data_IF_391103858523
#
_entry.id   IF_391103858523
#
_cell.length_a   1.000
_cell.length_b   1.000
_cell.length_c   1.000
_cell.angle_alpha   90.00
_cell.angle_beta   90.00
_cell.angle_gamma   90.00
#
_symmetry.space_group_name_H-M   'P 1'
#
loop_
_entity.id
_entity.type
_entity.pdbx_description
1 polymer ?
#
# COMPACT_ATOMS: atom_id res chain seq x y z
N UNK A 1 -8.68 -24.53 0.76
CA UNK A 1 -8.94 -23.27 0.66
C UNK A 1 -10.64 -23.18 -0.04
N UNK A 2 -11.23 -22.30 1.01
CA UNK A 2 -12.41 -21.88 0.68
C UNK A 2 -12.73 -20.65 -0.54
N UNK A 3 -13.41 -21.25 -1.66
CA UNK A 3 -13.17 -20.38 -2.77
C UNK A 3 -13.98 -18.80 -2.65
N UNK A 4 -15.05 -18.78 -1.15
CA UNK A 4 -15.54 -17.64 -1.10
C UNK A 4 -14.77 -16.79 -0.06
N UNK A 5 -13.67 -17.32 1.09
CA UNK A 5 -12.91 -16.56 1.17
C UNK A 5 -11.75 -15.65 0.91
N UNK A 6 -11.22 -16.94 -0.38
CA UNK A 6 -10.47 -16.35 -1.04
C UNK A 6 -10.95 -15.17 -2.13
N UNK A 7 -12.02 -15.09 -2.51
CA UNK A 7 -12.96 -14.54 -3.27
C UNK A 7 -13.17 -12.76 -2.34
N UNK A 8 -13.34 -12.68 -1.44
CA UNK A 8 -13.19 -11.93 -0.37
C UNK A 8 -12.00 -11.30 -0.20
N UNK A 9 -10.78 -12.00 -0.06
CA UNK A 9 -9.66 -11.26 -0.06
C UNK A 9 -9.27 -10.81 -1.16
N UNK A 10 -9.19 -11.67 -2.47
CA UNK A 10 -9.11 -10.90 -3.35
C UNK A 10 -10.00 -9.22 -3.72
N UNK A 11 -11.31 -9.08 -3.07
CA UNK A 11 -11.70 -7.96 -3.85
C UNK A 11 -11.22 -6.82 -2.27
N UNK A 12 -11.44 -7.43 -1.22
CA UNK A 12 -10.38 -6.64 -0.23
C UNK A 12 -9.21 -5.95 -0.68
N UNK A 13 -8.50 -6.66 -1.36
CA UNK A 13 -6.69 -5.97 -1.15
C UNK A 13 -7.25 -4.98 -2.64
N UNK A 14 -7.87 -5.82 -3.43
CA UNK A 14 -8.25 -4.39 -4.30
C UNK A 14 -8.92 -3.05 -3.87
N UNK A 15 -9.47 -3.13 -3.04
CA UNK A 15 -10.19 -2.00 -2.69
C UNK A 15 -8.67 -1.09 -0.91
N UNK A 16 -8.07 -1.96 -0.91
CA UNK A 16 -7.13 -1.20 0.09
C UNK A 16 -6.04 -0.50 -1.09
N UNK A 17 -6.11 -1.49 -1.72
CA UNK A 17 -5.36 -1.04 -3.30
C UNK A 17 -5.63 0.27 -3.80
N UNK A 18 -7.12 0.50 -3.82
CA UNK A 18 -7.88 1.67 -4.73
C UNK A 18 -7.41 3.23 -3.40
N UNK A 19 -7.22 2.67 -2.56
CA UNK A 19 -7.27 3.78 -1.65
C UNK A 19 -5.87 4.73 -1.85
N UNK A 20 -4.80 4.38 -2.22
CA UNK A 20 -3.65 5.33 -2.53
C UNK A 20 -3.44 5.81 -3.67
N UNK A 21 -4.34 5.49 -4.58
CA UNK A 21 -5.05 6.70 -5.83
C UNK A 21 -5.81 7.67 -5.48
N UNK A 22 -6.52 7.18 -4.76
CA UNK A 22 -7.57 7.93 -3.63
C UNK A 22 -6.87 9.12 -3.01
N UNK A 23 -6.32 8.86 -1.66
CA UNK A 23 -5.85 9.99 -1.88
C UNK A 23 -4.33 11.35 -2.54
N UNK A 24 -4.16 10.43 -3.65
CA UNK A 24 -3.77 11.23 -4.62
C UNK A 24 -4.60 11.85 -5.32
N UNK A 25 -5.82 11.78 -5.20
CA UNK A 25 -7.09 12.55 -6.26
C UNK A 25 -7.49 13.51 -4.77
N UNK A 26 -7.35 12.83 -3.62
CA UNK A 26 -8.74 14.02 -2.45
C UNK A 26 -6.98 15.02 -1.58
N UNK A 27 -6.01 14.72 -1.77
CA UNK A 27 -4.57 15.75 -1.57
C UNK A 27 -4.28 16.74 -2.36
N UNK A 28 -4.02 15.73 -3.78
CA UNK A 28 -4.38 16.87 -4.68
C UNK A 28 -5.07 17.73 -5.16
N UNK A 29 -6.41 17.48 -4.88
CA UNK A 29 -7.49 18.71 -4.99
C UNK A 29 -7.37 19.61 -4.12
N UNK A 30 -6.76 19.52 -2.90
CA UNK A 30 -6.84 20.35 -1.76
C UNK A 30 -5.19 21.40 -1.77
N UNK A 31 -4.68 20.88 -2.93
CA UNK A 31 -3.33 21.59 -2.80
C UNK A 31 -3.69 22.77 -4.30
N UNK A 32 -2.42 23.74 -4.18
CA UNK A 32 -3.07 24.66 -5.51
C UNK A 32 -2.57 24.12 -6.93
N UNK A 33 -3.21 24.70 -8.30
CA UNK A 33 -2.72 24.10 -9.69
C UNK A 33 -1.57 23.70 -9.49
N UNK A 34 -0.70 24.64 -9.44
CA UNK A 34 0.71 24.46 -9.83
C UNK A 34 1.43 23.13 -9.19
N UNK A 35 0.82 22.33 -7.60
CA UNK A 35 1.24 21.35 -6.80
C UNK A 35 0.88 20.32 -6.91
N UNK A 36 -0.33 19.74 -7.79
CA UNK A 36 -1.41 18.88 -7.84
C UNK A 36 -0.65 17.94 -8.84
N UNK A 37 0.46 18.17 -9.64
CA UNK A 37 1.32 16.64 -9.96
C UNK A 37 2.40 16.32 -8.76
N UNK A 38 2.77 17.27 -8.87
CA UNK A 38 3.71 16.75 -7.31
C UNK A 38 3.28 16.04 -6.58
N UNK A 39 2.08 16.37 -6.02
CA UNK A 39 0.84 15.72 -4.94
C UNK A 39 0.36 14.08 -5.65
N UNK A 40 0.22 14.07 -6.70
CA UNK A 40 0.08 12.57 -7.31
C UNK A 40 1.28 12.33 -7.69
N UNK A 41 2.18 12.36 -8.46
CA UNK A 41 3.42 11.94 -8.00
C UNK A 41 3.77 11.50 -6.72
N UNK A 42 3.96 12.21 -5.50
CA UNK A 42 4.50 11.44 -4.24
C UNK A 42 3.55 10.17 -4.09
N UNK A 43 2.39 10.00 -4.51
CA UNK A 43 1.22 9.17 -3.80
C UNK A 43 1.78 7.72 -4.68
N UNK A 44 1.81 8.16 -6.07
CA UNK A 44 2.50 6.93 -7.34
C UNK A 44 3.32 6.47 -7.06
N UNK A 45 4.51 7.05 -6.86
CA UNK A 45 6.10 6.48 -6.56
C UNK A 45 5.79 5.65 -4.79
N UNK A 46 4.97 6.30 -4.13
CA UNK A 46 4.86 5.36 -2.55
C UNK A 46 4.40 3.98 -3.36
N UNK A 47 3.11 3.66 -4.36
CA UNK A 47 2.89 2.48 -4.36
C UNK A 47 3.88 1.51 -4.74
N UNK A 48 4.78 2.11 -6.25
CA UNK A 48 5.64 1.08 -6.11
C UNK A 48 6.50 0.89 -5.39
N UNK A 49 7.36 2.14 -4.99
CA UNK A 49 8.48 1.56 -3.64
C UNK A 49 7.98 1.13 -2.98
N UNK A 50 6.58 0.98 -2.13
CA UNK A 50 6.10 -0.37 -1.27
C UNK A 50 6.19 -1.59 -1.79
N UNK A 51 5.91 -1.49 -3.40
CA UNK A 51 5.55 -3.12 -3.23
C UNK A 51 6.91 -3.57 -3.75
N UNK A 52 7.62 -2.64 -4.04
CA UNK A 52 9.27 -3.61 -4.37
C UNK A 52 9.98 -3.39 -2.58
N UNK A 53 9.41 -2.94 -1.65
CA UNK A 53 10.02 -2.94 -0.13
C UNK A 53 9.76 -4.19 0.31
N UNK A 54 7.86 -3.92 0.26
CA UNK A 54 7.32 -5.28 0.98
C UNK A 54 7.58 -6.50 0.33
N UNK A 55 8.03 -6.60 -0.85
CA UNK A 55 8.22 -8.06 -1.76
C UNK A 55 9.75 -8.32 -1.23
N UNK A 56 10.48 -7.50 -1.38
CA UNK A 56 12.06 -7.80 -0.75
C UNK A 56 12.26 -8.77 0.15
N UNK A 57 11.63 -7.85 1.22
CA UNK A 57 11.82 -7.67 2.55
C UNK A 57 10.98 -7.14 3.36
N UNK A 58 10.57 -6.20 3.60
CA UNK A 58 8.97 -5.88 4.67
C UNK A 58 7.93 -7.03 4.61
N UNK A 59 7.52 -7.99 4.00
CA UNK A 59 6.72 -9.21 4.34
C UNK A 59 7.34 -9.77 5.24
N UNK A 60 8.76 -10.31 4.98
CA UNK A 60 9.42 -11.34 6.02
C UNK A 60 9.64 -9.85 7.18
N UNK A 61 10.23 -9.40 7.43
CA UNK A 61 10.55 -8.28 8.59
C UNK A 61 8.71 -8.46 9.28
N UNK A 62 7.82 -8.28 8.57
CA UNK A 62 6.32 -8.07 9.26
C UNK A 62 5.85 -9.62 10.06
N UNK A 63 6.32 -10.67 9.05
CA UNK A 63 5.29 -11.98 9.12
C UNK A 63 6.37 -13.36 9.20
N UNK A 64 7.62 -13.26 9.47
CA UNK A 64 8.71 -14.48 9.62
C UNK A 64 8.52 -14.53 10.50
N UNK A 65 9.72 -15.38 10.70
CA UNK A 65 10.19 -15.78 12.34
C UNK A 65 10.50 -15.07 13.22
N UNK A 66 9.86 -14.61 14.27
CA UNK A 66 10.40 -14.11 15.09
C UNK A 66 11.61 -13.44 15.87
N UNK A 67 12.12 -12.08 15.57
CA UNK A 67 13.71 -11.63 15.98
C UNK A 67 13.42 -10.79 17.65
N UNK A 68 13.66 -10.99 18.73
CA UNK A 68 13.39 -9.92 20.01
C UNK A 68 12.01 -9.99 20.43
N UNK A 69 11.00 -11.01 20.48
CA UNK A 69 10.48 -11.08 20.89
C UNK A 69 9.04 -10.86 20.77
N UNK A 70 8.98 -10.65 20.10
CA UNK A 70 7.16 -10.24 18.73
C UNK A 70 7.87 -8.65 18.31
N UNK A 71 9.04 -8.06 18.22
CA UNK A 71 8.85 -7.03 18.04
C UNK A 71 9.39 -7.10 16.25
N UNK A 72 9.88 -7.94 15.59
CA UNK A 72 9.93 -8.14 14.57
C UNK A 72 9.79 -9.51 14.00
N UNK A 73 9.76 -9.90 13.07
CA UNK A 73 9.45 -10.87 12.59
C UNK A 73 10.67 -11.78 11.59
#
# INVERSE_FOLDING_TARGET
MDTGDTAWMLISTALVLLMTPGLAMFYGGMVRAKGVLNMMMMSFVSMGLVAVVWTLYGYSMTFGKDLGGGLVG
#
